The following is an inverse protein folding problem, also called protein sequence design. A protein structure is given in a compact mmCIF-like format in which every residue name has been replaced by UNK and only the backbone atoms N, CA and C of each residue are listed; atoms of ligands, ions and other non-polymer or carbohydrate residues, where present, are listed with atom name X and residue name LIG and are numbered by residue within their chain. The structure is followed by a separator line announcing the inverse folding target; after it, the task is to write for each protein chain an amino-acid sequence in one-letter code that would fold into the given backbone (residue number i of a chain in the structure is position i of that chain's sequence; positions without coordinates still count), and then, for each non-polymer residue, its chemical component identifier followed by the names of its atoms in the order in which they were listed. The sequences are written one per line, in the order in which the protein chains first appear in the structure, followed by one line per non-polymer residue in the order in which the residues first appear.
data_IF_839167664669
#
_entry.id   IF_839167664669
#
_cell.length_a   1.000
_cell.length_b   1.000
_cell.length_c   1.000
_cell.angle_alpha   90.00
_cell.angle_beta   90.00
_cell.angle_gamma   90.00
#
_symmetry.space_group_name_H-M   'P 1'
#
loop_
_entity.id
_entity.type
_entity.pdbx_description
1 polymer ?
#
# COMPACT_ATOMS: atom_id res chain seq x y z
N UNK A 1 12.12 28.07 3.56
CA UNK A 1 12.32 26.73 4.19
C UNK A 1 11.43 25.76 5.49
N UNK A 2 11.27 26.74 6.44
CA UNK A 2 10.53 25.94 7.74
C UNK A 2 9.01 25.62 7.26
N UNK A 3 8.28 26.73 6.57
CA UNK A 3 6.56 26.20 6.21
C UNK A 3 6.48 24.92 4.81
N UNK A 4 7.66 25.20 3.99
CA UNK A 4 7.51 23.80 2.95
C UNK A 4 7.70 22.51 3.72
N UNK A 5 9.09 22.68 4.62
CA UNK A 5 8.89 21.46 5.29
C UNK A 5 8.06 20.66 6.01
N UNK A 6 7.04 21.90 6.74
CA UNK A 6 6.15 21.44 8.09
C UNK A 6 4.69 20.81 6.68
N UNK A 7 4.54 21.63 5.62
CA UNK A 7 3.29 20.73 4.64
C UNK A 7 3.93 19.77 3.98
N UNK A 8 5.11 19.43 3.60
CA UNK A 8 5.66 18.07 3.25
C UNK A 8 5.51 16.83 4.87
N UNK A 9 5.98 17.23 5.63
CA UNK A 9 5.82 16.50 7.10
C UNK A 9 4.37 16.03 7.15
N UNK A 10 3.34 17.10 7.20
CA UNK A 10 1.97 16.79 7.29
C UNK A 10 1.95 15.86 6.15
N UNK A 11 1.63 15.96 5.09
CA UNK A 11 1.42 15.27 3.98
C UNK A 11 1.91 14.07 4.19
N UNK A 12 3.08 13.49 4.28
CA UNK A 12 3.58 11.80 4.81
C UNK A 12 2.78 11.24 5.87
N UNK A 13 3.02 12.40 6.86
CA UNK A 13 2.97 11.29 8.81
C UNK A 13 1.52 11.90 8.82
N UNK A 14 0.05 12.26 8.18
CA UNK A 14 -1.40 12.05 8.07
C UNK A 14 -1.78 10.85 7.71
N UNK A 15 -0.66 10.60 6.52
CA UNK A 15 -0.91 9.22 5.48
C UNK A 15 -1.75 9.53 4.15
N UNK A 16 -1.67 11.43 3.67
CA UNK A 16 -2.03 11.83 2.58
C UNK A 16 -1.30 10.83 1.16
N UNK A 17 -0.18 10.60 1.14
CA UNK A 17 0.83 10.17 0.23
C UNK A 17 0.41 8.28 0.08
N UNK A 18 0.35 7.49 1.40
CA UNK A 18 -0.50 6.45 1.54
C UNK A 18 -1.42 6.51 0.51
N UNK A 19 -2.41 7.88 1.41
CA UNK A 19 -3.56 6.98 0.43
C UNK A 19 -3.75 7.29 -0.76
N UNK A 20 -2.57 8.13 -1.60
CA UNK A 20 -2.59 8.82 -2.95
C UNK A 20 -1.79 7.38 -3.99
N UNK A 21 -1.05 6.74 -3.25
CA UNK A 21 -0.45 5.60 -3.54
C UNK A 21 -1.57 4.15 -3.58
N UNK A 22 -2.38 4.13 -2.74
CA UNK A 22 -4.32 3.51 -2.72
C UNK A 22 -4.96 3.79 -3.62
N UNK A 23 -5.22 5.28 -3.69
CA UNK A 23 -6.09 5.62 -5.12
C UNK A 23 -5.32 5.05 -6.15
N UNK A 24 -4.02 5.24 -6.54
CA UNK A 24 -3.37 4.74 -7.59
C UNK A 24 -3.21 3.52 -8.08
N UNK A 25 -3.10 2.82 -7.26
CA UNK A 25 -3.48 1.32 -7.34
C UNK A 25 -4.73 0.78 -8.05
N UNK A 26 -5.48 1.23 -6.96
CA UNK A 26 -6.93 0.88 -7.64
C UNK A 26 -7.75 1.86 -9.11
N UNK A 27 -7.00 2.75 -9.10
CA UNK A 27 -7.79 3.42 -10.47
C UNK A 27 -6.45 2.53 -12.01
N UNK A 28 -5.43 2.04 -11.65
CA UNK A 28 -4.50 1.35 -12.43
C UNK A 28 -5.34 0.41 -12.62
N UNK A 29 -6.16 -0.62 -11.73
CA UNK A 29 -6.76 -1.81 -12.18
C UNK A 29 -7.77 -1.42 -13.03
N UNK A 30 -8.82 -0.35 -12.62
CA UNK A 30 -9.64 0.07 -13.17
C UNK A 30 -9.60 0.47 -14.59
N UNK A 31 -8.71 1.27 -15.18
CA UNK A 31 -7.91 1.50 -16.27
C UNK A 31 -7.75 0.57 -17.26
N UNK A 32 -7.63 -0.27 -16.70
CA UNK A 32 -6.56 -1.80 -17.34
C UNK A 32 -7.95 -2.58 -17.71
N UNK A 33 -8.92 -2.40 -17.15
CA UNK A 33 -10.10 -3.51 -17.62
C UNK A 33 -11.17 -2.25 -18.12
N UNK A 34 -10.80 -1.12 -18.45
CA UNK A 34 -11.52 -0.22 -19.68
C UNK A 34 -12.62 0.48 -18.76
N UNK A 35 -12.66 0.94 -16.87
CA UNK A 35 -13.26 1.47 -16.27
C UNK A 35 -12.58 2.96 -15.83
N UNK A 36 -13.07 3.97 -16.35
CA UNK A 36 -12.58 5.36 -16.34
C UNK A 36 -13.24 6.24 -15.04
N UNK A 37 -14.95 6.49 -15.18
CA UNK A 37 -15.35 6.95 -14.27
C UNK A 37 -15.95 6.07 -13.08
N UNK A 38 -15.23 5.93 -12.37
CA UNK A 38 -15.26 5.45 -11.20
C UNK A 38 -15.09 5.84 -9.81
N UNK A 39 -15.94 5.79 -8.87
CA UNK A 39 -15.60 6.73 -6.94
C UNK A 39 -14.39 5.43 -6.24
N UNK A 40 -14.66 4.13 -6.77
CA UNK A 40 -14.06 3.07 -6.16
C UNK A 40 -12.20 3.35 -5.50
N UNK A 41 -11.74 4.38 -6.59
CA UNK A 41 -10.40 5.00 -6.22
C UNK A 41 -9.89 5.66 -5.05
N UNK A 42 -11.70 6.59 -5.17
CA UNK A 42 -11.62 7.49 -3.78
C UNK A 42 -12.05 7.31 -2.76
N UNK A 43 -12.43 5.84 -2.75
CA UNK A 43 -13.23 5.02 -1.42
C UNK A 43 -12.17 4.70 -1.01
N UNK A 44 -11.16 3.75 -1.52
CA UNK A 44 -10.00 3.24 -0.95
C UNK A 44 -9.14 4.72 -0.58
N UNK A 45 -9.22 5.84 -0.66
CA UNK A 45 -8.09 7.17 -0.53
C UNK A 45 -8.33 6.97 1.04
N UNK A 46 -9.99 7.54 1.14
CA UNK A 46 -10.53 8.01 2.04
C UNK A 46 -10.18 6.54 3.42
N UNK A 47 -10.86 5.31 3.02
CA UNK A 47 -10.56 4.15 3.88
C UNK A 47 -9.16 4.41 4.24
N UNK A 48 -8.08 4.76 3.86
CA UNK A 48 -6.81 4.36 4.32
C UNK A 48 -6.58 4.83 4.92
N UNK A 49 -7.01 6.72 4.80
CA UNK A 49 -6.72 7.83 5.55
C UNK A 49 -7.01 7.95 6.82
N UNK A 50 -8.54 7.11 7.20
CA UNK A 50 -9.39 6.94 8.15
C UNK A 50 -8.11 5.78 9.31
N UNK A 51 -8.04 4.17 8.78
CA UNK A 51 -7.54 3.38 9.06
C UNK A 51 -5.93 3.13 9.52
N UNK A 52 -5.67 4.12 8.62
CA UNK A 52 -4.09 4.37 8.97
C UNK A 52 -3.47 5.35 10.21
N UNK A 53 -4.65 6.45 9.98
CA UNK A 53 -4.24 7.31 11.00
C UNK A 53 -4.99 6.65 12.61
N UNK A 54 -6.14 5.92 12.79
CA UNK A 54 -6.25 5.39 13.91
C UNK A 54 -5.58 4.01 14.00
N UNK A 55 -4.78 3.29 13.29
CA UNK A 55 -3.59 2.47 13.45
C UNK A 55 -2.46 3.45 14.09
N UNK A 56 -1.95 4.60 13.70
CA UNK A 56 -0.73 5.23 14.42
C UNK A 56 -1.50 5.58 15.56
N UNK A 57 -2.67 5.97 16.09
CA UNK A 57 -3.15 6.82 17.18
C UNK A 57 -3.42 5.39 18.33
N UNK A 58 -3.65 4.26 17.20
CA UNK A 58 -3.30 3.08 18.43
C UNK A 58 -1.85 2.47 18.87
N UNK A 59 -1.20 2.28 18.11
CA UNK A 59 0.76 2.66 18.30
C UNK A 59 1.10 3.47 19.47
N UNK A 60 0.49 4.53 19.28
CA UNK A 60 1.03 5.47 20.25
C UNK A 60 0.53 5.23 21.08
N UNK A 61 -0.69 5.34 21.46
CA UNK A 61 -0.96 4.74 23.11
C UNK A 61 -0.51 3.34 23.67
N UNK A 62 -0.21 2.64 22.95
CA UNK A 62 0.54 1.37 23.66
C UNK A 62 1.87 1.26 23.15
N UNK A 63 2.21 2.70 23.41
CA UNK A 63 3.68 2.52 23.02
C UNK A 63 4.82 2.23 22.34
N UNK A 64 4.18 1.95 21.51
CA UNK A 64 5.26 1.07 19.97
C UNK A 64 5.69 2.11 19.11
N UNK A 65 5.04 3.18 18.92
CA UNK A 65 5.31 4.89 18.25
C UNK A 65 5.98 6.19 19.09
N UNK A 66 6.61 5.86 20.13
CA UNK A 66 6.93 7.08 20.70
C UNK A 66 7.41 8.66 19.99
N UNK A 67 8.41 7.69 19.26
CA UNK A 67 9.52 8.99 18.52
C UNK A 67 8.75 9.76 17.47
N UNK A 68 6.88 9.39 17.61
CA UNK A 68 6.18 9.71 16.62
C UNK A 68 4.81 10.73 17.26
N UNK A 69 5.22 10.90 18.56
CA UNK A 69 4.14 10.98 19.61
C UNK A 69 4.27 12.57 19.87
N UNK A 70 5.05 13.05 19.50
CA UNK A 70 5.20 14.30 20.01
C UNK A 70 4.14 15.93 19.09
N UNK A 71 4.94 14.96 17.57
CA UNK A 71 4.31 15.44 16.09
C UNK A 71 3.34 15.08 16.01
N UNK A 72 2.54 14.00 16.35
CA UNK A 72 1.39 13.57 16.16
C UNK A 72 0.02 14.41 16.97
N UNK A 73 0.57 14.20 17.96
CA UNK A 73 -0.31 15.31 19.10
C UNK A 73 -0.68 16.82 19.00
N UNK A 74 1.02 17.61 18.37
CA UNK A 74 0.86 18.69 18.01
C UNK A 74 0.02 19.16 16.68
N UNK A 75 -0.58 18.39 15.61
CA UNK A 75 -0.82 18.28 14.33
C UNK A 75 -2.23 17.60 14.62
N UNK A 76 -2.92 17.24 15.88
CA UNK A 76 -3.93 15.76 15.90
C UNK A 76 -5.27 16.86 15.38
N UNK A 77 -5.38 18.22 15.67
CA UNK A 77 -6.65 18.82 14.88
C UNK A 77 -6.65 18.46 13.38
N UNK A 78 -5.52 18.55 12.47
CA UNK A 78 -5.73 18.61 11.18
C UNK A 78 -5.65 17.32 10.91
N UNK A 79 -5.39 16.30 11.66
CA UNK A 79 -5.39 14.97 11.08
C UNK A 79 -6.87 14.20 11.85
N UNK A 80 -7.32 15.23 12.49
CA UNK A 80 -9.02 14.66 13.00
C UNK A 80 -10.09 15.32 11.95
N UNK A 81 -9.60 16.53 11.52
CA UNK A 81 -10.08 17.13 10.07
C UNK A 81 -10.32 16.31 9.22
N UNK A 82 -9.25 15.26 8.68
CA UNK A 82 -8.47 15.10 7.25
C UNK A 82 -9.26 13.56 7.69
N UNK A 83 -9.56 13.37 8.84
CA UNK A 83 -10.45 11.80 9.18
C UNK A 83 -12.06 12.10 8.92
N UNK A 84 -12.48 13.48 9.03
CA UNK A 84 -13.88 13.53 9.90
C UNK A 84 -14.14 14.27 7.95
N UNK A 85 -13.48 14.88 7.32
CA UNK A 85 -13.78 14.59 5.93
C UNK A 85 -13.60 13.44 4.91
N UNK A 86 -12.85 12.50 5.22
CA UNK A 86 -12.59 11.29 5.01
C UNK A 86 -13.67 10.29 5.38
N UNK A 87 -14.52 10.99 6.44
CA UNK A 87 -15.58 9.69 6.86
C UNK A 87 -16.81 10.64 5.99
N UNK A 88 -17.09 11.78 6.09
CA UNK A 88 -18.16 12.35 4.84
C UNK A 88 -17.94 11.74 3.48
N UNK A 89 -16.82 12.10 2.86
CA UNK A 89 -16.31 11.57 1.60
C UNK A 89 -16.91 9.94 1.36
N UNK A 90 -17.27 8.98 2.27
CA UNK A 90 -17.16 7.92 2.28
C UNK A 90 -18.91 7.93 2.23
N UNK A 91 -19.11 8.41 3.00
CA UNK A 91 -20.65 8.39 2.91
C UNK A 91 -21.41 9.16 2.09
N UNK A 92 -20.66 10.17 1.74
CA UNK A 92 -20.96 10.32 0.02
C UNK A 92 -20.73 9.75 -1.00
N UNK A 93 -19.76 9.04 -1.49
CA UNK A 93 -19.41 7.69 -2.26
C UNK A 93 -20.81 6.38 -1.84
N UNK A 94 -20.56 6.07 -0.93
CA UNK A 94 -21.35 4.83 -0.80
C UNK A 94 -23.35 5.38 -0.35
N UNK A 95 -24.16 6.75 -0.14
CA UNK A 95 -24.94 6.78 -0.18
C UNK A 95 -25.43 7.89 -1.23
N UNK A 96 -24.53 8.78 -1.94
CA UNK A 96 -24.89 9.77 -3.12
C UNK A 96 -24.65 9.29 -4.47
N UNK A 97 -23.49 8.50 -4.58
CA UNK A 97 -23.45 7.53 -6.02
C UNK A 97 -24.09 6.39 -5.99
N UNK A 98 -23.80 5.98 -7.42
CA UNK A 98 -24.30 4.38 -7.88
C UNK A 98 -23.30 3.69 -7.50
N UNK A 99 -22.68 3.63 -6.03
CA UNK A 99 -22.32 2.87 -5.48
C UNK A 99 -22.54 1.01 -5.37
N UNK A 100 -21.87 0.24 -5.71
CA UNK A 100 -22.43 -1.21 -5.20
C UNK A 100 -22.15 -1.61 -3.67
N UNK A 101 -23.25 -1.04 -2.70
CA UNK A 101 -23.23 -1.60 -1.49
C UNK A 101 -22.36 -3.24 -1.37
N UNK A 102 -22.66 -4.06 -2.11
CA UNK A 102 -22.58 -5.43 -2.17
C UNK A 102 -20.97 -5.44 -1.80
N UNK A 103 -20.18 -4.69 -2.88
CA UNK A 103 -18.57 -4.40 -2.52
C UNK A 103 -17.95 -4.55 -1.68
N UNK A 104 -18.34 -3.97 -0.64
CA UNK A 104 -17.87 -4.00 0.34
C UNK A 104 -17.42 -5.09 1.14
N UNK A 105 -18.60 -6.02 1.06
CA UNK A 105 -17.89 -7.47 1.83
C UNK A 105 -17.12 -8.00 0.82
N UNK A 106 -16.26 -8.08 -0.31
CA UNK A 106 -15.07 -8.05 -0.85
C UNK A 106 -14.07 -8.09 -0.20
N UNK A 107 -14.04 -6.59 0.50
CA UNK A 107 -13.16 -5.58 1.38
C UNK A 107 -13.10 -6.90 2.81
N UNK A 108 -14.17 -7.56 2.96
CA UNK A 108 -13.81 -8.07 4.83
C UNK A 108 -12.73 -8.84 4.89
N UNK A 109 -12.28 -9.72 4.03
CA UNK A 109 -10.85 -10.47 4.68
C UNK A 109 -9.76 -9.72 4.17
N UNK A 110 -9.84 -8.42 4.08
CA UNK A 110 -8.56 -7.92 3.70
C UNK A 110 -8.48 -6.51 4.79
N UNK A 111 -9.36 -6.55 5.23
CA UNK A 111 -10.01 -5.48 6.49
C UNK A 111 -10.00 -6.37 7.89
N UNK A 112 -10.00 -7.54 7.70
CA UNK A 112 -9.65 -8.46 8.76
C UNK A 112 -7.84 -8.45 8.60
N UNK A 113 -7.51 -8.77 7.91
CA UNK A 113 -6.12 -8.89 7.36
C UNK A 113 -5.54 -7.42 8.15
N UNK A 114 -6.08 -6.44 7.78
CA UNK A 114 -5.33 -5.07 7.97
C UNK A 114 -5.44 -3.98 9.54
N UNK A 115 -7.17 -4.99 10.50
CA UNK A 115 -7.41 -4.86 11.27
C UNK A 115 -6.70 -5.57 12.51
N UNK A 116 -6.25 -7.38 12.04
CA UNK A 116 -6.17 -8.32 13.14
C UNK A 116 -4.25 -7.91 12.75
N UNK A 117 -3.50 -6.85 11.93
CA UNK A 117 -2.32 -6.89 11.72
C UNK A 117 -1.90 -5.61 12.67
N UNK A 118 -2.15 -4.75 12.53
CA UNK A 118 -1.95 -3.78 13.69
C UNK A 118 -2.61 -3.83 15.66
N UNK A 119 -3.73 -4.79 15.59
CA UNK A 119 -4.73 -5.11 16.69
C UNK A 119 -4.46 -6.57 17.07
N UNK A 120 -3.25 -7.11 18.30
CA UNK A 120 -3.39 -8.18 18.77
C UNK A 120 -4.78 -9.13 18.75
N UNK A 121 -4.76 -10.53 17.66
CA UNK A 121 -5.42 -11.53 17.64
C UNK A 121 -5.97 -12.06 19.42
N UNK A 122 -4.98 -12.49 19.70
CA UNK A 122 -4.77 -12.96 21.17
C UNK A 122 -3.51 -12.42 21.93
N UNK A 123 -4.42 -12.21 23.17
CA UNK A 123 -2.70 -11.44 24.09
C UNK A 123 -2.89 -12.75 25.55
N UNK A 124 -1.84 -13.56 25.33
CA UNK A 124 -1.80 -14.37 26.08
C UNK A 124 -0.19 -14.25 27.26
N UNK A 125 -1.09 -13.66 28.72
CA UNK A 125 0.27 -12.80 29.15
C UNK A 125 0.83 -11.35 28.74
N UNK A 126 2.23 -11.29 28.23
CA UNK A 126 2.89 -10.16 27.52
C UNK A 126 2.70 -10.58 26.17
N UNK A 127 2.93 -12.02 25.74
CA UNK A 127 2.60 -12.66 24.23
C UNK A 127 1.62 -11.78 23.39
N UNK A 128 2.10 -11.15 22.64
CA UNK A 128 0.65 -10.44 21.62
C UNK A 128 0.86 -10.95 20.11
N UNK A 129 -0.30 -12.10 19.67
CA UNK A 129 -0.22 -13.04 18.51
C UNK A 129 -1.21 -11.51 17.30
N UNK A 130 -0.07 -11.33 16.24
CA UNK A 130 -0.81 -10.34 15.62
C UNK A 130 -0.11 -11.09 14.08
N UNK A 131 -0.78 -10.59 13.20
CA UNK A 131 -0.01 -10.72 11.82
C UNK A 131 1.31 -10.11 11.61
N UNK A 132 1.43 -8.90 11.89
CA UNK A 132 2.58 -7.92 12.46
C UNK A 132 4.06 -9.00 13.28
N UNK A 133 3.44 -9.91 14.26
CA UNK A 133 4.60 -10.29 14.69
C UNK A 133 5.09 -12.42 14.86
N UNK A 134 4.44 -12.28 13.40
CA UNK A 134 4.89 -13.25 12.93
C UNK A 134 5.64 -13.50 11.78
N UNK A 135 6.85 -13.99 12.04
CA UNK A 135 7.85 -13.99 10.96
C UNK A 135 7.02 -14.34 9.13
N UNK A 136 7.91 -13.38 8.24
CA UNK A 136 7.20 -13.95 6.67
C UNK A 136 5.75 -13.60 6.73
N UNK A 137 5.10 -14.11 7.52
CA UNK A 137 3.50 -13.84 7.28
C UNK A 137 3.06 -12.03 7.25
N UNK A 138 4.05 -11.36 8.28
CA UNK A 138 4.07 -9.94 8.24
C UNK A 138 4.03 -9.04 7.01
N UNK A 139 4.87 -9.26 6.00
CA UNK A 139 5.15 -8.54 4.48
C UNK A 139 3.60 -9.44 3.37
N UNK A 140 3.38 -10.97 3.62
CA UNK A 140 2.58 -11.50 2.58
C UNK A 140 1.02 -10.94 3.39
N UNK A 141 0.68 -10.53 4.62
CA UNK A 141 0.08 -10.20 5.05
C UNK A 141 -0.64 -8.29 4.38
N UNK A 142 0.07 -7.71 4.42
CA UNK A 142 0.08 -6.63 3.75
C UNK A 142 -0.02 -6.51 2.43
N UNK A 143 0.85 -7.13 1.50
CA UNK A 143 0.61 -7.77 0.09
C UNK A 143 -0.80 -7.72 -0.39
N UNK A 144 -1.17 -9.22 0.15
CA UNK A 144 -2.40 -9.40 -0.20
C UNK A 144 -3.61 -8.74 -0.12
N UNK A 145 -3.64 -7.79 1.41
CA UNK A 145 -4.43 -6.99 1.28
C UNK A 145 -4.34 -5.76 0.78
N UNK A 146 -3.19 -5.18 0.01
CA UNK A 146 -3.33 -4.45 -0.87
C UNK A 146 -3.66 -4.64 -1.91
N UNK A 147 -3.39 -5.56 -2.58
CA UNK A 147 -3.57 -6.47 -3.84
C UNK A 147 -5.19 -6.81 -4.01
N UNK A 148 -5.48 -7.33 -2.95
CA UNK A 148 -7.17 -7.27 -2.66
C UNK A 148 -7.77 -5.98 -2.69
N UNK A 149 -7.91 -5.33 -2.23
CA UNK A 149 -8.55 -3.85 -2.19
C UNK A 149 -8.54 -3.40 -3.39
N UNK A 150 -7.44 -3.30 -4.03
CA UNK A 150 -7.13 -2.34 -5.29
C UNK A 150 -6.95 -3.29 -7.01
N UNK A 151 -7.55 -4.23 -6.26
CA UNK A 151 -7.61 -5.22 -7.73
C UNK A 151 -9.32 -5.93 -6.99
N UNK A 152 -9.43 -6.51 -6.43
CA UNK A 152 -10.74 -7.77 -6.24
C UNK A 152 -12.14 -6.37 -6.17
N UNK A 153 -11.53 -5.50 -5.57
CA UNK A 153 -12.77 -4.74 -4.51
C UNK A 153 -13.18 -3.59 -6.13
N UNK A 154 -11.91 -2.96 -6.61
CA UNK A 154 -13.08 -1.93 -7.62
C UNK A 154 -13.74 -2.69 -8.74
N UNK A 155 -13.08 -4.20 -9.38
CA UNK A 155 -13.47 -5.02 -10.20
C UNK A 155 -14.92 -5.42 -9.75
N UNK A 156 -15.20 -5.72 -8.46
CA UNK A 156 -16.77 -6.07 -7.95
C UNK A 156 -17.58 -4.93 -8.16
N UNK A 157 -16.94 -4.07 -7.79
CA UNK A 157 -17.84 -2.54 -7.96
C UNK A 157 -18.28 -2.33 -9.02
N UNK A 158 -17.55 -2.28 -10.23
CA UNK A 158 -17.57 -2.29 -11.67
C UNK A 158 -18.73 -2.96 -12.01
N UNK A 159 -18.96 -4.13 -11.56
CA UNK A 159 -19.79 -4.94 -11.81
C UNK A 159 -19.29 -6.19 -13.04
N UNK A 160 -18.03 -6.68 -12.72
CA UNK A 160 -16.98 -7.09 -13.65
C UNK A 160 -17.10 -8.86 -12.94
N UNK A 161 -16.89 -9.97 -13.64
CA UNK A 161 -16.67 -11.20 -13.35
C UNK A 161 -15.16 -11.33 -12.90
N UNK A 162 -14.93 -11.74 -11.98
CA UNK A 162 -13.66 -12.56 -11.61
C UNK A 162 -13.26 -13.71 -12.88
N UNK A 163 -12.56 -13.01 -13.91
CA UNK A 163 -11.76 -14.06 -14.88
C UNK A 163 -10.60 -14.15 -14.37
N UNK A 164 -9.81 -15.11 -15.64
CA UNK A 164 -8.38 -15.09 -15.07
C UNK A 164 -7.26 -14.12 -15.65
N UNK A 165 -8.25 -13.00 -16.14
CA UNK A 165 -7.38 -11.78 -16.44
C UNK A 165 -7.29 -10.91 -14.94
N UNK A 166 -8.33 -10.87 -13.89
CA UNK A 166 -8.45 -10.33 -12.98
C UNK A 166 -7.80 -11.24 -11.85
N UNK A 167 -7.37 -12.08 -12.18
CA UNK A 167 -6.51 -13.23 -11.15
C UNK A 167 -5.16 -12.91 -10.92
N UNK A 168 -4.90 -13.17 -12.90
CA UNK A 168 -3.54 -12.43 -13.37
C UNK A 168 -3.24 -11.39 -12.70
N UNK A 169 -4.16 -10.32 -12.73
CA UNK A 169 -3.86 -8.79 -12.39
C UNK A 169 -3.62 -8.97 -10.86
N UNK A 170 -3.79 -9.51 -10.04
CA UNK A 170 -4.00 -9.94 -9.03
C UNK A 170 -2.40 -10.17 -8.26
N UNK A 171 -1.98 -11.33 -9.24
CA UNK A 171 -0.70 -12.30 -8.80
C UNK A 171 0.37 -10.74 -9.02
N UNK A 172 0.09 -10.66 -10.67
CA UNK A 172 1.04 -9.24 -10.94
C UNK A 172 1.32 -8.24 -9.98
N UNK A 173 0.51 -7.98 -9.25
CA UNK A 173 -0.04 -6.84 -8.00
C UNK A 173 1.26 -7.05 -6.70
N UNK A 174 0.89 -8.73 -6.58
CA UNK A 174 1.46 -9.19 -5.70
C UNK A 174 2.95 -8.99 -5.59
N UNK A 175 3.52 -9.07 -6.57
CA UNK A 175 4.64 -9.24 -7.30
C UNK A 175 5.30 -7.44 -6.92
N UNK A 176 4.85 -7.01 -7.39
CA UNK A 176 5.69 -5.22 -7.37
C UNK A 176 5.28 -4.92 -5.94
N UNK A 177 4.39 -5.35 -5.44
CA UNK A 177 4.45 -4.77 -4.08
C UNK A 177 4.92 -5.83 -3.27
N UNK A 178 5.89 -6.57 -3.53
CA UNK A 178 6.33 -7.32 -2.55
C UNK A 178 7.92 -7.08 -2.76
N UNK A 179 8.25 -6.79 -4.06
CA UNK A 179 9.53 -5.84 -4.23
C UNK A 179 9.38 -4.13 -3.32
N UNK A 180 8.36 -3.59 -3.95
CA UNK A 180 8.01 -2.56 -3.11
C UNK A 180 8.62 -2.04 -1.43
N UNK A 181 7.75 -3.42 -0.65
CA UNK A 181 7.90 -3.65 0.46
C UNK A 181 9.35 -3.66 0.90
N UNK A 182 10.46 -4.78 0.47
CA UNK A 182 11.49 -4.60 0.82
C UNK A 182 12.05 -3.22 1.55
N UNK A 183 12.51 -2.41 0.49
CA UNK A 183 12.96 -0.97 1.13
C UNK A 183 13.05 -0.96 2.34
N UNK A 184 11.51 -0.81 2.94
CA UNK A 184 11.24 -0.73 4.22
C UNK A 184 11.59 -1.72 5.36
N UNK A 185 11.60 -2.91 5.19
CA UNK A 185 12.28 -3.88 5.25
C UNK A 185 13.97 -3.60 5.64
N UNK A 186 14.52 -3.58 5.15
CA UNK A 186 15.57 -3.23 4.67
C UNK A 186 16.12 -1.88 5.68
N UNK A 187 15.34 -0.53 5.67
CA UNK A 187 15.41 0.00 6.72
C UNK A 187 15.35 0.32 7.74
N UNK A 188 13.85 -0.49 8.31
CA UNK A 188 13.39 -1.24 9.30
C UNK A 188 14.90 -1.84 10.18
N UNK A 189 15.24 -2.81 9.59
CA UNK A 189 16.26 -3.92 10.09
C UNK A 189 17.08 -2.88 11.71
N UNK A 190 17.09 -1.63 11.91
CA UNK A 190 18.09 -1.32 12.67
C UNK A 190 17.48 -1.27 14.04
N UNK A 191 16.31 -1.22 13.74
CA UNK A 191 14.86 -0.56 15.07
C UNK A 191 13.86 -2.50 15.42
N UNK A 192 13.72 -3.26 14.00
CA UNK A 192 13.37 -4.42 14.12
C UNK A 192 13.98 -5.12 15.22
N UNK A 193 12.91 -5.79 15.97
CA UNK A 193 13.70 -7.23 16.40
C UNK A 193 14.15 -8.50 15.89
N UNK A 194 15.09 -9.09 16.10
CA UNK A 194 16.04 -10.54 15.30
C UNK A 194 14.85 -11.12 14.78
N UNK A 195 14.29 -11.70 16.35
CA UNK A 195 12.47 -12.14 16.49
C UNK A 195 11.43 -12.32 15.44
N UNK A 196 11.61 -10.94 14.44
CA UNK A 196 10.57 -10.44 13.75
C UNK A 196 11.51 -11.41 11.88
N UNK A 197 12.41 -11.86 11.75
CA UNK A 197 12.81 -12.58 10.51
C UNK A 197 12.28 -11.94 9.27
N UNK A 198 12.72 -10.64 9.41
CA UNK A 198 12.68 -10.25 7.92
C UNK A 198 12.83 -10.60 6.97
N UNK A 199 12.35 -10.70 5.15
CA UNK A 199 13.39 -11.20 4.35
C UNK A 199 15.02 -10.57 4.69
N UNK A 200 15.23 -9.39 4.74
CA UNK A 200 16.57 -8.92 4.33
C UNK A 200 17.23 -9.85 6.25
N UNK A 201 16.53 -9.45 7.13
CA UNK A 201 16.99 -10.39 8.87
C UNK A 201 17.46 -12.19 8.25
N UNK A 202 16.69 -12.62 7.56
CA UNK A 202 16.51 -14.19 6.74
C UNK A 202 17.93 -14.47 6.06
N UNK A 203 17.61 -13.49 4.62
CA UNK A 203 18.23 -13.79 3.27
C UNK A 203 19.78 -13.06 3.50
N UNK A 204 19.91 -11.78 4.43
CA UNK A 204 20.82 -10.63 4.29
C UNK A 204 20.24 -9.68 3.22
N UNK A 205 20.71 -8.42 3.12
CA UNK A 205 20.14 -7.30 2.50
C UNK A 205 21.10 -7.56 1.12
N UNK A 206 21.42 -8.03 0.63
CA UNK A 206 21.89 -8.36 -0.90
C UNK A 206 21.09 -9.85 -1.61
N UNK A 207 20.75 -10.63 -1.17
CA UNK A 207 19.93 -11.69 -1.54
C UNK A 207 18.05 -10.74 -1.09
N UNK A 208 17.88 -10.49 -0.54
CA UNK A 208 16.82 -10.29 -0.35
C UNK A 208 16.33 -8.82 -1.40
N UNK A 209 17.52 -7.70 -2.16
CA UNK A 209 17.86 -7.06 -3.54
C UNK A 209 17.26 -7.92 -4.56
N UNK A 210 18.13 -9.50 -4.75
CA UNK A 210 18.06 -10.12 -5.74
C UNK A 210 16.75 -10.75 -5.73
N UNK A 211 16.41 -11.05 -4.62
CA UNK A 211 14.83 -11.51 -4.59
C UNK A 211 13.88 -10.93 -5.07
N UNK A 212 13.87 -9.40 -4.36
CA UNK A 212 13.19 -8.57 -5.05
C UNK A 212 13.25 -8.16 -6.35
N UNK A 213 14.61 -8.16 -6.92
CA UNK A 213 14.72 -7.89 -8.49
C UNK A 213 14.30 -9.10 -9.25
N UNK A 214 14.40 -10.22 -9.19
CA UNK A 214 13.72 -12.09 -9.79
C UNK A 214 11.74 -11.46 -9.34
N UNK A 215 11.47 -11.11 -8.43
CA UNK A 215 9.80 -10.69 -8.06
C UNK A 215 9.60 -9.75 -9.35
N UNK A 216 10.42 -8.51 -9.48
CA UNK A 216 9.84 -7.38 -10.84
C UNK A 216 9.74 -8.20 -12.18
N UNK A 217 10.92 -8.96 -12.58
CA UNK A 217 11.11 -9.68 -13.73
C UNK A 217 10.16 -10.43 -13.97
N UNK A 218 9.43 -11.05 -12.44
CA UNK A 218 8.41 -11.98 -13.02
C UNK A 218 6.94 -11.04 -13.08
N UNK A 219 7.40 -9.63 -12.62
CA UNK A 219 5.93 -8.54 -13.01
C UNK A 219 6.20 -8.66 -13.91
N UNK A 220 6.88 -8.04 -14.74
CA UNK A 220 7.14 -8.18 -16.49
C UNK A 220 6.40 -8.98 -17.27
N UNK A 221 7.07 -10.12 -16.42
CA UNK A 221 6.49 -11.34 -17.61
C UNK A 221 5.29 -11.55 -17.85
N UNK A 222 4.57 -11.47 -16.19
CA UNK A 222 3.25 -11.54 -16.30
C UNK A 222 2.17 -10.35 -17.30
N UNK A 223 2.84 -9.44 -17.39
CA UNK A 223 2.40 -8.57 -18.57
C UNK A 223 2.44 -9.20 -19.58
N UNK A 224 3.16 -10.38 -20.80
CA UNK A 224 2.95 -10.50 -21.86
C UNK A 224 1.43 -11.30 -21.88
N UNK A 225 1.19 -11.98 -20.88
CA UNK A 225 0.26 -13.22 -20.86
C UNK A 225 -1.36 -12.31 -20.47
N UNK A 226 -1.49 -11.53 -20.28
CA UNK A 226 -2.53 -10.27 -20.42
C UNK A 226 -3.56 -10.29 -21.80
N UNK A 227 -4.75 -10.75 -22.05
CA UNK A 227 -5.45 -10.89 -22.83
C UNK A 227 -5.50 -9.29 -23.52
N UNK A 228 -5.37 -8.44 -22.66
CA UNK A 228 -5.49 -7.22 -23.36
C UNK A 228 -3.62 -6.53 -23.53
N UNK A 229 -2.99 -7.47 -23.72
CA UNK A 229 -1.71 -7.12 -24.06
C UNK A 229 -1.17 -5.62 -25.10
N UNK A 230 -0.71 -4.61 -24.74
CA UNK A 230 -0.49 -3.09 -25.45
C UNK A 230 0.94 -3.25 -25.43
N UNK A 231 1.75 -2.73 -26.17
CA UNK A 231 3.25 -2.32 -26.40
C UNK A 231 3.37 -0.99 -24.82
N UNK A 232 2.54 -0.21 -25.15
CA UNK A 232 2.57 0.90 -24.42
C UNK A 232 2.32 0.69 -22.60
N UNK A 233 1.11 -0.20 -22.82
CA UNK A 233 1.56 -0.80 -21.19
C UNK A 233 2.19 -1.59 -21.10
N UNK A 234 2.71 -2.88 -21.61
CA UNK A 234 4.49 -2.84 -21.35
C UNK A 234 5.73 -2.37 -21.18
N UNK A 235 5.74 -1.15 -22.05
CA UNK A 235 6.53 -0.31 -21.83
C UNK A 235 6.70 0.85 -20.33
N UNK A 236 4.81 0.82 -19.87
CA UNK A 236 5.34 1.40 -18.68
C UNK A 236 5.32 0.59 -17.54
N UNK A 237 4.81 -0.91 -17.65
CA UNK A 237 5.19 -2.00 -16.64
C UNK A 237 6.94 -1.89 -16.43
N UNK A 238 7.66 -2.08 -18.37
CA UNK A 238 8.95 -1.81 -17.75
C UNK A 238 10.02 -1.03 -16.91
N UNK A 239 9.46 -0.07 -17.61
CA UNK A 239 9.84 1.38 -16.36
C UNK A 239 9.55 1.51 -15.04
N UNK A 240 8.29 0.96 -15.06
CA UNK A 240 7.61 1.29 -13.13
C UNK A 240 8.70 -0.15 -12.82
N UNK A 241 9.42 -1.06 -13.66
CA UNK A 241 10.08 -2.14 -12.56
C UNK A 241 11.10 -1.81 -12.61
N UNK A 242 12.12 -0.62 -13.85
CA UNK A 242 13.22 -0.41 -13.61
C UNK A 242 13.45 0.71 -12.40
N UNK A 243 12.24 1.52 -12.09
CA UNK A 243 12.48 2.83 -11.29
C UNK A 243 12.41 2.07 -9.82
N UNK A 244 11.56 0.90 -9.76
CA UNK A 244 11.17 0.00 -8.34
C UNK A 244 12.67 -0.68 -8.28
N UNK A 245 13.20 -1.42 -9.18
CA UNK A 245 14.78 -2.06 -9.34
C UNK A 245 15.75 -1.00 -8.43
N UNK A 246 15.71 0.44 -8.68
CA UNK A 246 16.62 1.37 -8.73
C UNK A 246 16.26 1.91 -6.55
N UNK A 247 15.30 1.96 -6.75
CA UNK A 247 15.11 2.10 -5.34
C UNK A 247 15.56 0.86 -4.24
N UNK A 248 14.94 -0.15 -4.94
CA UNK A 248 15.42 -1.36 -4.45
C UNK A 248 16.70 -1.32 -4.42
N UNK A 249 17.52 -1.21 -5.17
CA UNK A 249 19.04 -1.43 -5.27
C UNK A 249 19.90 -0.71 -4.32
N UNK A 250 19.33 1.07 -4.04
CA UNK A 250 19.72 1.97 -3.50
C UNK A 250 19.12 2.50 -2.46
N UNK A 251 18.43 1.40 -1.69
CA UNK A 251 18.36 0.73 -0.41
C UNK A 251 19.15 0.99 0.77
N UNK A 252 19.27 1.02 1.94
CA UNK A 252 20.17 0.95 2.93
C UNK A 252 19.87 1.29 4.40
N UNK A 253 19.78 -0.06 5.04
CA UNK A 253 19.75 0.57 6.74
C UNK A 253 19.43 1.75 7.36
N UNK A 254 20.66 2.79 7.15
CA UNK A 254 20.63 3.78 7.53
C UNK A 254 20.94 5.04 6.53
N UNK A 255 18.91 4.84 5.87
CA UNK A 255 18.40 5.66 5.05
C UNK A 255 17.43 6.48 5.75
N UNK A 256 17.70 7.50 5.14
CA UNK A 256 16.03 9.10 5.53
C UNK A 256 14.65 8.16 5.08
N UNK A 257 14.04 8.48 6.41
CA UNK A 257 12.76 8.01 6.06
C UNK A 257 11.98 8.45 4.96
N UNK A 258 12.06 9.55 4.49
CA UNK A 258 11.47 10.10 3.09
C UNK A 258 11.91 9.62 2.11
N UNK A 259 13.60 8.65 2.21
CA UNK A 259 13.44 7.60 1.24
C UNK A 259 12.88 6.37 0.65
N UNK A 260 12.06 6.09 1.61
CA UNK A 260 10.63 4.73 1.57
C UNK A 260 9.72 5.38 1.78
N UNK A 261 9.14 6.25 2.86
CA UNK A 261 7.88 7.05 3.20
C UNK A 261 7.32 7.99 2.24
N UNK A 262 8.11 8.41 0.98
CA UNK A 262 8.02 9.52 0.24
C UNK A 262 8.21 8.88 -1.32
N UNK A 263 9.51 8.60 -1.35
CA UNK A 263 10.05 8.22 -2.78
C UNK A 263 9.46 6.85 -3.20
N UNK A 264 9.76 5.54 -2.37
CA UNK A 264 9.50 4.18 -2.82
C UNK A 264 7.91 3.99 -2.84
N UNK A 265 7.28 4.96 -1.94
CA UNK A 265 5.65 4.95 -1.58
C UNK A 265 5.00 5.43 -3.15
N UNK A 266 5.51 6.56 -3.26
CA UNK A 266 5.54 7.25 -4.78
C UNK A 266 5.17 5.90 -6.08
N UNK A 267 5.78 5.24 -6.29
CA UNK A 267 5.83 4.07 -7.31
C UNK A 267 4.44 3.95 -7.90
N UNK A 268 3.68 4.16 -7.32
CA UNK A 268 2.09 3.45 -7.98
C UNK A 268 1.48 4.78 -8.56
N UNK A 269 1.62 6.03 -7.71
CA UNK A 269 1.49 7.16 -8.55
C UNK A 269 1.98 7.66 -9.57
N UNK A 270 3.68 7.16 -9.80
CA UNK A 270 4.22 7.22 -10.87
C UNK A 270 3.64 6.76 -11.86
N UNK A 271 3.30 5.01 -11.71
CA UNK A 271 2.72 4.74 -13.06
C UNK A 271 1.32 5.11 -13.12
N UNK A 272 0.44 4.87 -12.20
CA UNK A 272 -0.31 5.81 -12.44
C UNK A 272 -0.31 7.08 -13.39
N UNK A 273 0.61 7.86 -13.52
CA UNK A 273 0.71 9.05 -14.00
C UNK A 273 1.25 8.82 -15.70
N UNK A 274 2.36 7.76 -15.02
CA UNK A 274 2.73 7.22 -17.15
C UNK A 274 1.19 6.61 -17.67
N UNK A 275 0.24 6.20 -16.93
CA UNK A 275 -0.68 5.44 -17.58
C UNK A 275 -1.46 6.62 -17.81
N UNK A 276 -1.99 7.26 -17.38
CA UNK A 276 -2.84 9.00 -18.06
C UNK A 276 -2.31 9.33 -18.83
N UNK A 277 -1.14 9.80 -19.17
CA UNK A 277 -0.26 10.68 -19.87
C UNK A 277 -0.24 10.01 -21.19
N UNK A 278 0.49 8.71 -21.13
CA UNK A 278 0.66 7.86 -22.65
C UNK A 278 -0.62 7.17 -23.56
N UNK A 279 -2.44 7.38 -22.65
CA UNK A 279 -2.94 7.21 -23.38
C UNK A 279 -3.75 7.88 -23.96
#
# INVERSE_FOLDING_TARGET
MRLFKKIVDFYIYSNIHVALAGFSLTKITLVNFGFEDNFTPLFVAFSILIAYNFIRFYEIKNNRLNWFKDWFFMNIKGILLLMILSILGLGFISFFSNFNLKSVLILFPFAFMTFFYAIPLFKIGKLEVSFRNVPMIKIFSIVIAWAGISVFFPIYEANYQFTSAVYLEFFQRILVLLAITIPFDIRDMITDSKSLKTLPQILGIINAKVLGTLLLFGFVLMEIFKENFTYFGFLIVLIIAIITALFLWFSAPKQSRYYTSFWVESIPVIWLGLLIFIK
#
